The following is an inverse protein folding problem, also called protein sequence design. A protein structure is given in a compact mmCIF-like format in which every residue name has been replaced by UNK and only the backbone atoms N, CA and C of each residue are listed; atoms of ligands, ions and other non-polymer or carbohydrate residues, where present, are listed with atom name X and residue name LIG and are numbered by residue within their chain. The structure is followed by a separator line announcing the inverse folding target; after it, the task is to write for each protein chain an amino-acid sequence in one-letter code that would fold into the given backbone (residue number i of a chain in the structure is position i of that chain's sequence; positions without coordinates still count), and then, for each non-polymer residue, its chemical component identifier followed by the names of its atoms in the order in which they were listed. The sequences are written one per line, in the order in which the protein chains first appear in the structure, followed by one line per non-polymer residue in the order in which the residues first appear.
data_IF_653290418108
#
_entry.id   IF_653290418108
#
_cell.length_a   1.000
_cell.length_b   1.000
_cell.length_c   1.000
_cell.angle_alpha   90.00
_cell.angle_beta   90.00
_cell.angle_gamma   90.00
#
_symmetry.space_group_name_H-M   'P 1'
#
loop_
_entity.id
_entity.type
_entity.pdbx_description
1 polymer ?
#
# COMPACT_ATOMS: atom_id res chain seq x y z
N UNK A 1 109.97 22.09 -2.54
CA UNK A 1 108.87 22.14 -1.43
C UNK A 1 107.20 22.09 -2.45
N UNK A 2 106.68 20.75 -2.27
CA UNK A 2 105.36 20.77 -2.76
C UNK A 2 104.27 20.88 -1.95
N UNK A 3 103.18 22.02 -2.41
CA UNK A 3 102.28 22.26 -1.58
C UNK A 3 101.35 21.48 -1.84
N UNK A 4 100.05 21.36 -0.83
CA UNK A 4 99.06 20.58 -0.91
C UNK A 4 98.16 20.80 -1.59
N UNK A 5 97.27 20.08 -2.44
CA UNK A 5 96.28 19.82 -3.17
C UNK A 5 94.95 20.38 -2.29
N UNK A 6 94.22 21.52 -1.84
CA UNK A 6 93.16 21.09 -0.51
C UNK A 6 92.07 20.04 -1.95
N UNK A 7 90.91 19.17 -1.59
CA UNK A 7 89.78 18.56 -2.62
C UNK A 7 88.92 19.29 -2.61
N UNK A 8 88.46 20.30 -3.84
CA UNK A 8 87.33 20.57 -3.88
C UNK A 8 85.87 20.12 -3.31
N UNK A 9 85.48 20.84 -2.13
CA UNK A 9 84.44 20.43 -2.00
C UNK A 9 83.43 20.48 -3.04
N UNK A 10 82.60 19.20 -3.68
CA UNK A 10 81.18 19.30 -4.62
C UNK A 10 80.53 19.91 -4.08
N UNK A 11 79.79 20.87 -4.84
CA UNK A 11 78.21 21.12 -4.93
C UNK A 11 77.69 20.05 -4.72
N UNK A 12 77.18 20.34 -3.31
CA UNK A 12 75.71 19.19 -3.06
C UNK A 12 74.74 19.69 -3.54
N UNK A 13 74.30 19.07 -4.89
CA UNK A 13 73.05 19.43 -5.52
C UNK A 13 72.23 19.52 -4.79
N UNK A 14 70.83 19.89 -4.24
CA UNK A 14 69.62 20.38 -3.50
C UNK A 14 68.80 19.05 -4.33
N UNK A 15 69.40 17.76 -4.90
CA UNK A 15 68.33 16.93 -4.76
C UNK A 15 67.84 16.05 -4.03
N UNK A 16 68.31 15.92 -2.22
CA UNK A 16 67.86 15.63 -1.26
C UNK A 16 66.75 16.32 -0.71
N UNK A 17 66.86 17.59 -0.59
CA UNK A 17 65.58 18.14 -0.60
C UNK A 17 63.96 17.51 -1.07
N UNK A 18 64.44 17.34 -2.81
CA UNK A 18 63.42 17.16 -3.46
C UNK A 18 62.97 15.66 -3.35
N UNK A 19 63.83 14.81 -2.65
CA UNK A 19 63.49 13.50 -2.57
C UNK A 19 62.67 13.32 -1.63
N UNK A 20 63.13 13.94 -0.80
CA UNK A 20 62.30 13.97 0.77
C UNK A 20 60.67 14.84 0.38
N UNK A 21 60.94 15.77 0.07
CA UNK A 21 59.20 16.46 -0.45
C UNK A 21 58.64 15.76 -1.18
N UNK A 22 59.33 14.54 -2.44
CA UNK A 22 58.67 13.47 -2.94
C UNK A 22 58.05 12.44 -2.07
N UNK A 23 58.75 12.05 -1.24
CA UNK A 23 58.01 11.07 -0.45
C UNK A 23 57.43 11.31 0.85
N UNK A 24 57.39 12.52 1.18
CA UNK A 24 56.24 13.30 1.96
C UNK A 24 55.27 13.05 1.33
N UNK A 25 55.52 14.08 0.18
CA UNK A 25 53.93 13.95 -0.83
C UNK A 25 53.14 12.74 -1.14
N UNK A 26 54.22 11.51 -1.42
CA UNK A 26 53.18 10.26 -1.50
C UNK A 26 52.76 9.88 -0.20
N UNK A 27 53.67 10.05 0.95
CA UNK A 27 53.52 9.67 2.31
C UNK A 27 52.10 10.40 2.75
N UNK A 28 51.57 11.78 2.55
CA UNK A 28 50.89 12.45 2.48
C UNK A 28 49.39 11.71 1.54
N UNK A 29 49.59 11.80 0.09
CA UNK A 29 48.61 11.05 -0.16
C UNK A 29 48.14 9.58 0.05
N UNK A 30 48.88 9.10 0.76
CA UNK A 30 48.40 7.26 1.13
C UNK A 30 47.76 7.72 2.12
N UNK A 31 48.20 8.79 3.48
CA UNK A 31 47.36 8.81 4.31
C UNK A 31 45.97 9.70 4.10
N UNK A 32 45.99 10.30 3.18
CA UNK A 32 44.20 11.06 2.96
C UNK A 32 43.56 9.63 2.19
N UNK A 33 44.19 8.80 0.88
CA UNK A 33 43.67 7.84 1.12
C UNK A 33 42.90 6.85 1.97
N UNK A 34 43.42 6.71 2.89
CA UNK A 34 43.24 5.43 3.69
C UNK A 34 42.30 6.10 5.07
N UNK A 35 42.65 7.74 5.16
CA UNK A 35 41.43 8.52 6.22
C UNK A 35 40.47 8.57 5.14
N UNK A 36 40.53 8.73 3.98
CA UNK A 36 38.88 8.90 3.14
C UNK A 36 38.37 7.57 3.08
N UNK A 37 38.99 6.67 3.30
CA UNK A 37 38.10 5.39 2.76
C UNK A 37 37.64 4.50 4.01
N UNK A 38 38.37 4.98 5.30
CA UNK A 38 37.93 4.88 6.54
C UNK A 38 36.41 5.61 6.40
N UNK A 39 36.64 7.01 6.25
CA UNK A 39 35.52 7.62 6.73
C UNK A 39 33.99 7.58 5.82
N UNK A 40 34.54 6.84 4.68
CA UNK A 40 33.35 5.77 3.79
C UNK A 40 32.43 4.76 4.54
N UNK A 41 34.14 3.91 4.97
CA UNK A 41 33.45 3.00 5.74
C UNK A 41 32.60 2.99 6.99
N UNK A 42 32.77 4.12 7.77
CA UNK A 42 32.32 4.59 9.10
C UNK A 42 30.45 5.08 8.78
N UNK A 43 30.47 5.76 7.30
CA UNK A 43 29.32 6.41 7.03
C UNK A 43 28.52 5.24 7.04
N UNK A 44 29.36 4.45 5.84
CA UNK A 44 28.33 3.17 5.44
C UNK A 44 27.87 1.93 7.16
N UNK A 45 28.49 1.63 7.32
CA UNK A 45 28.08 1.20 8.63
C UNK A 45 26.70 2.11 9.78
N UNK A 46 27.50 3.13 9.65
CA UNK A 46 26.18 4.59 10.86
C UNK A 46 24.95 4.52 9.53
N UNK A 47 24.99 4.45 8.74
CA UNK A 47 23.68 4.36 7.55
C UNK A 47 22.92 2.61 8.13
N UNK A 48 23.75 1.75 7.71
CA UNK A 48 23.48 0.03 8.31
C UNK A 48 22.54 0.09 9.43
N UNK A 49 23.18 0.90 10.21
CA UNK A 49 22.63 0.95 11.88
C UNK A 49 21.44 1.73 12.02
N UNK A 50 21.93 2.71 11.56
CA UNK A 50 20.19 3.50 11.15
C UNK A 50 19.15 3.06 11.20
N UNK A 51 19.23 2.03 9.53
CA UNK A 51 18.19 1.81 8.86
C UNK A 51 17.50 0.70 9.98
N UNK A 52 18.72 -0.08 10.71
CA UNK A 52 18.30 -1.27 11.20
C UNK A 52 17.58 -0.85 12.23
N UNK A 53 17.76 0.19 12.97
CA UNK A 53 17.17 0.93 14.16
C UNK A 53 15.70 1.42 13.56
N UNK A 54 15.20 2.04 12.59
CA UNK A 54 14.49 2.33 12.15
C UNK A 54 13.41 1.17 12.21
N UNK A 55 13.78 0.09 11.10
CA UNK A 55 13.17 -1.43 11.31
C UNK A 55 12.83 -1.88 12.30
N UNK A 56 14.20 -1.84 13.48
CA UNK A 56 13.62 -2.63 14.85
C UNK A 56 12.09 -1.38 15.42
N UNK A 57 12.51 -0.73 15.17
CA UNK A 57 11.51 0.36 15.60
C UNK A 57 9.94 0.58 15.47
N UNK A 58 10.12 -0.10 13.77
CA UNK A 58 9.22 0.07 12.92
C UNK A 58 7.99 -1.23 13.63
N UNK A 59 8.89 -2.14 13.47
CA UNK A 59 8.53 -3.66 14.43
C UNK A 59 7.98 -4.07 15.89
N UNK A 60 8.60 -2.60 16.37
CA UNK A 60 8.00 -2.41 17.70
C UNK A 60 6.94 -1.89 17.46
N UNK A 61 6.56 -1.12 17.47
CA UNK A 61 4.83 0.33 16.65
C UNK A 61 4.49 -1.14 15.79
N UNK A 62 4.88 -2.23 14.94
CA UNK A 62 3.63 -2.75 14.98
C UNK A 62 2.92 -4.04 15.69
N UNK A 63 4.12 -3.93 16.73
CA UNK A 63 3.18 -5.06 18.11
C UNK A 63 2.55 -4.53 18.95
N UNK A 64 3.07 -3.00 18.68
CA UNK A 64 1.92 -2.10 19.79
C UNK A 64 0.40 -2.01 18.78
N UNK A 65 0.49 -1.59 17.32
CA UNK A 65 -0.38 -2.08 17.14
C UNK A 65 -1.79 -3.20 16.85
N UNK A 66 -0.95 -4.33 16.59
CA UNK A 66 -1.84 -5.04 17.01
C UNK A 66 -2.20 -5.93 18.18
N UNK A 67 -1.56 -5.41 19.20
CA UNK A 67 -1.96 -4.92 20.63
C UNK A 67 -3.36 -4.53 20.94
N UNK A 68 -2.89 -3.20 20.31
CA UNK A 68 -4.68 -2.18 19.83
C UNK A 68 -5.58 -2.46 19.47
N UNK A 69 -5.40 -3.82 18.31
CA UNK A 69 -6.56 -4.23 17.74
C UNK A 69 -6.82 -5.25 18.03
N UNK A 70 -6.00 -6.56 19.14
CA UNK A 70 -6.88 -7.33 19.84
C UNK A 70 -7.70 -6.56 21.27
N UNK A 71 -7.07 -5.61 21.78
CA UNK A 71 -7.63 -5.27 23.24
C UNK A 71 -8.86 -4.46 22.33
N UNK A 72 -8.73 -4.16 21.10
CA UNK A 72 -10.33 -3.31 20.32
C UNK A 72 -11.51 -4.36 20.33
N UNK A 73 -10.80 -5.63 19.25
CA UNK A 73 -11.88 -6.59 19.53
C UNK A 73 -12.43 -6.95 21.02
N UNK A 74 -11.64 -7.04 21.84
CA UNK A 74 -12.25 -7.91 23.49
C UNK A 74 -13.15 -6.87 24.21
N UNK A 75 -13.10 -5.69 23.50
CA UNK A 75 -13.77 -4.09 24.15
C UNK A 75 -14.94 -4.83 23.45
N UNK A 76 -15.11 -4.34 22.01
CA UNK A 76 -16.45 -4.70 21.29
C UNK A 76 -17.05 -6.57 21.60
N UNK A 77 -16.54 -7.41 21.31
CA UNK A 77 -17.01 -8.61 22.09
C UNK A 77 -17.81 -8.07 23.76
N UNK A 78 -16.98 -7.68 24.54
CA UNK A 78 -17.73 -7.66 25.64
C UNK A 78 -19.11 -6.58 26.01
N UNK A 79 -18.78 -5.19 25.19
CA UNK A 79 -20.02 -4.79 24.65
C UNK A 79 -21.08 -5.09 23.79
N UNK A 80 -20.93 -6.27 23.17
CA UNK A 80 -21.89 -6.76 22.05
C UNK A 80 -22.00 -6.02 20.62
N UNK A 81 -20.76 -4.96 20.41
CA UNK A 81 -20.78 -3.80 19.51
C UNK A 81 -19.56 -4.53 18.02
N UNK A 82 -19.70 -5.32 17.55
CA UNK A 82 -18.71 -6.15 16.51
C UNK A 82 -19.34 -5.31 15.53
N UNK A 83 -18.71 -3.46 15.40
CA UNK A 83 -18.73 -3.22 14.17
C UNK A 83 -17.13 -2.56 14.13
N UNK A 84 -17.05 -2.24 13.31
CA UNK A 84 -15.74 -1.56 13.08
C UNK A 84 -15.90 -0.14 11.87
N UNK A 85 -15.53 1.06 12.65
CA UNK A 85 -16.05 1.98 12.07
C UNK A 85 -14.69 3.52 11.85
N UNK A 86 -15.06 4.61 11.15
CA UNK A 86 -13.88 5.54 11.08
C UNK A 86 -14.27 6.50 12.14
N UNK A 87 -15.28 6.57 12.99
CA UNK A 87 -15.10 7.38 14.37
C UNK A 87 -15.51 7.18 15.22
N UNK A 88 -15.47 6.05 15.83
CA UNK A 88 -15.57 5.46 17.00
C UNK A 88 -14.24 4.91 17.41
N UNK A 89 -13.73 3.91 16.83
CA UNK A 89 -12.77 3.18 16.50
C UNK A 89 -10.74 3.78 17.16
N UNK A 90 -10.60 3.35 18.36
CA UNK A 90 -9.41 3.91 18.83
C UNK A 90 -8.69 3.54 18.18
N UNK A 91 -8.47 3.02 17.19
CA UNK A 91 -7.43 1.83 15.84
C UNK A 91 -7.49 2.93 14.77
N UNK A 92 -8.47 4.23 14.73
CA UNK A 92 -8.71 4.71 13.47
C UNK A 92 -7.82 5.87 13.35
N UNK A 93 -7.43 6.54 14.46
CA UNK A 93 -6.90 7.82 15.35
C UNK A 93 -5.32 7.47 14.42
N UNK A 94 -4.62 8.48 13.87
CA UNK A 94 -3.00 9.04 13.43
C UNK A 94 -2.28 8.52 15.00
N UNK A 95 -1.64 7.97 14.64
CA UNK A 95 -0.38 7.86 15.75
C UNK A 95 0.49 8.62 16.35
N UNK A 96 1.66 9.15 16.44
CA UNK A 96 2.61 9.97 16.60
C UNK A 96 3.00 10.19 18.09
N UNK A 97 4.57 9.67 18.26
CA UNK A 97 5.11 9.79 19.40
C UNK A 97 6.61 9.87 19.34
N UNK A 98 7.41 10.75 20.28
CA UNK A 98 8.73 10.56 20.12
C UNK A 98 9.39 8.87 20.83
N UNK A 99 10.39 8.95 20.23
CA UNK A 99 10.75 7.46 20.93
C UNK A 99 12.57 7.53 20.58
N UNK A 100 13.51 7.26 21.61
CA UNK A 100 15.10 8.30 21.92
C UNK A 100 15.12 9.48 20.66
N UNK A 101 16.22 9.23 19.60
CA UNK A 101 16.23 9.84 18.69
C UNK A 101 15.32 9.75 17.09
N UNK A 102 13.99 9.48 17.64
CA UNK A 102 13.05 9.03 16.54
C UNK A 102 12.01 9.98 16.70
N UNK A 103 11.00 9.83 15.52
CA UNK A 103 9.53 10.07 16.07
C UNK A 103 8.87 9.09 14.85
N UNK A 104 8.03 7.88 15.55
CA UNK A 104 7.23 7.14 14.74
C UNK A 104 5.96 7.64 15.07
N UNK A 105 5.42 7.40 13.40
CA UNK A 105 4.21 7.58 13.29
C UNK A 105 3.38 6.50 12.70
N UNK A 106 2.00 6.22 13.06
CA UNK A 106 1.39 4.87 12.15
C UNK A 106 -0.20 5.04 12.07
N UNK A 107 -0.42 4.48 11.31
CA UNK A 107 -1.90 4.56 10.94
C UNK A 107 -2.82 3.08 11.02
N UNK A 108 -3.98 3.15 10.83
CA UNK A 108 -4.33 1.36 10.56
C UNK A 108 -5.60 1.81 9.83
N UNK A 109 -5.46 0.91 8.60
CA UNK A 109 -6.51 1.00 7.70
C UNK A 109 -7.08 -0.50 7.64
N UNK A 110 -8.73 0.14 7.47
CA UNK A 110 -9.76 -0.96 7.07
C UNK A 110 -9.49 -1.92 5.80
N UNK A 111 -9.06 -2.73 5.09
CA UNK A 111 -8.68 -3.30 3.95
C UNK A 111 -9.75 -3.83 3.59
N UNK A 112 -11.15 -3.80 4.35
CA UNK A 112 -12.38 -4.73 3.86
C UNK A 112 -13.54 -3.27 3.24
N UNK A 113 -13.34 -2.17 3.82
CA UNK A 113 -13.84 -1.06 2.70
C UNK A 113 -12.90 -0.82 1.60
N UNK A 114 -11.69 -1.65 0.76
CA UNK A 114 -11.69 -1.38 -0.33
C UNK A 114 -12.66 -2.33 -1.12
N UNK A 115 -12.17 -2.39 -2.56
CA UNK A 115 -12.42 -3.13 -3.41
C UNK A 115 -11.44 -4.61 -3.35
N UNK A 116 -12.11 -5.75 -3.33
CA UNK A 116 -11.24 -6.82 -3.19
C UNK A 116 -11.38 -7.54 -4.28
N UNK A 117 -9.84 -7.57 -5.07
CA UNK A 117 -9.96 -7.73 -6.75
C UNK A 117 -10.16 -9.34 -7.11
N UNK A 118 -9.75 -10.25 -5.60
CA UNK A 118 -9.92 -11.28 -5.68
C UNK A 118 -11.73 -11.85 -5.75
N UNK A 119 -12.53 -11.36 -5.62
CA UNK A 119 -14.54 -11.46 -5.62
C UNK A 119 -14.42 -11.57 -7.09
N UNK A 120 -13.61 -11.35 -8.09
CA UNK A 120 -14.29 -11.44 -9.29
C UNK A 120 -14.16 -12.52 -10.09
N UNK A 121 -13.84 -13.36 -9.16
CA UNK A 121 -13.89 -14.92 -9.45
C UNK A 121 -14.55 -15.26 -7.67
N UNK A 122 -15.10 -16.72 -8.37
CA UNK A 122 -16.02 -17.36 -6.96
C UNK A 122 -15.11 -19.21 -7.21
N UNK A 123 -15.78 -19.38 -6.16
CA UNK A 123 -14.45 -21.20 -6.18
C UNK A 123 -15.98 -22.07 -5.78
N UNK A 124 -15.61 -22.81 -6.82
CA UNK A 124 -16.63 -23.86 -7.45
C UNK A 124 -16.06 -25.25 -8.11
N UNK A 125 -16.70 -26.37 -7.71
CA UNK A 125 -16.34 -27.29 -7.92
C UNK A 125 -14.72 -27.57 -8.52
N UNK A 126 -13.89 -27.09 -7.15
CA UNK A 126 -12.53 -26.74 -7.58
C UNK A 126 -11.42 -26.04 -8.56
N UNK A 127 -12.32 -25.10 -8.91
CA UNK A 127 -12.26 -24.37 -9.90
C UNK A 127 -12.15 -22.78 -9.46
N UNK A 128 -11.65 -21.97 -9.41
CA UNK A 128 -12.45 -20.16 -9.81
C UNK A 128 -12.75 -20.09 -11.11
N UNK A 129 -14.34 -19.56 -10.66
CA UNK A 129 -14.74 -19.49 -11.75
C UNK A 129 -15.02 -17.85 -11.72
N UNK A 130 -15.45 -17.15 -13.17
CA UNK A 130 -15.57 -15.85 -13.11
C UNK A 130 -17.22 -15.48 -12.60
N UNK A 131 -17.20 -14.33 -12.01
CA UNK A 131 -17.85 -13.66 -11.69
C UNK A 131 -18.81 -12.49 -12.33
N UNK A 132 -19.33 -12.50 -13.22
CA UNK A 132 -20.24 -11.73 -13.75
C UNK A 132 -20.81 -10.34 -13.22
N UNK A 133 -20.98 -10.44 -12.21
CA UNK A 133 -21.58 -9.36 -11.27
C UNK A 133 -20.79 -8.81 -10.65
N UNK A 134 -19.43 -9.42 -10.11
CA UNK A 134 -18.50 -9.15 -9.42
C UNK A 134 -17.31 -8.03 -10.77
N UNK A 135 -17.11 -9.01 -11.93
CA UNK A 135 -16.52 -7.75 -12.87
C UNK A 135 -17.12 -6.76 -13.42
N UNK A 136 -18.66 -6.39 -13.36
CA UNK A 136 -19.28 -5.53 -13.55
C UNK A 136 -18.89 -4.59 -12.66
N UNK A 137 -19.27 -4.65 -11.42
CA UNK A 137 -18.95 -3.88 -10.27
C UNK A 137 -17.16 -3.25 -10.31
N UNK A 138 -16.34 -4.15 -10.76
CA UNK A 138 -14.96 -3.77 -10.88
C UNK A 138 -15.01 -2.70 -12.24
N UNK A 139 -15.73 -3.05 -13.19
CA UNK A 139 -15.78 -2.23 -14.42
C UNK A 139 -16.21 -0.82 -14.24
N UNK A 140 -17.62 -0.92 -13.41
CA UNK A 140 -17.72 0.30 -12.83
C UNK A 140 -17.01 1.15 -12.18
N UNK A 141 -16.35 0.61 -10.81
CA UNK A 141 -15.04 1.66 -9.89
C UNK A 141 -14.52 1.69 -11.26
N UNK A 142 -13.46 0.84 -12.13
CA UNK A 142 -12.36 1.51 -12.78
C UNK A 142 -12.51 2.81 -13.84
N UNK A 143 -14.19 2.52 -14.53
CA UNK A 143 -14.36 3.43 -15.15
C UNK A 143 -14.72 4.79 -14.48
N UNK A 144 -15.07 5.05 -13.05
CA UNK A 144 -15.06 5.87 -12.21
C UNK A 144 -13.80 6.84 -11.85
N UNK A 145 -12.27 5.90 -11.66
CA UNK A 145 -11.22 6.08 -11.08
C UNK A 145 -10.26 6.17 -12.13
N UNK A 146 -10.51 5.65 -13.31
CA UNK A 146 -8.95 6.22 -14.41
C UNK A 146 -9.96 7.41 -15.24
N UNK A 147 -8.34 8.06 -15.69
CA UNK A 147 -8.10 9.35 -16.45
C UNK A 147 -8.55 9.13 -17.64
N UNK A 148 -9.83 10.64 -17.70
CA UNK A 148 -10.96 10.34 -18.90
C UNK A 148 -10.13 10.13 -20.35
N UNK A 149 -9.33 10.23 -20.68
CA UNK A 149 -8.92 9.48 -21.25
C UNK A 149 -8.36 8.06 -21.85
N UNK A 150 -8.67 7.36 -20.19
CA UNK A 150 -8.19 6.15 -20.29
C UNK A 150 -9.40 5.21 -19.86
N UNK A 151 -10.75 5.86 -19.47
CA UNK A 151 -12.20 5.15 -19.03
C UNK A 151 -12.17 4.53 -20.14
N UNK A 152 -12.01 4.14 -21.26
CA UNK A 152 -12.91 3.11 -22.28
C UNK A 152 -11.53 1.89 -21.32
N UNK A 153 -11.21 1.78 -21.15
CA UNK A 153 -10.13 0.79 -20.78
C UNK A 153 -10.95 0.21 -19.56
N UNK A 154 -11.75 0.42 -18.83
CA UNK A 154 -12.62 -0.11 -17.61
C UNK A 154 -12.96 -1.60 -17.56
N UNK A 155 -13.44 -1.85 -18.97
CA UNK A 155 -14.26 -2.92 -19.35
C UNK A 155 -12.86 -3.87 -19.17
N UNK A 156 -12.34 -3.59 -20.27
CA UNK A 156 -10.67 -4.32 -20.96
C UNK A 156 -10.33 -4.98 -19.94
N UNK A 157 -9.36 -3.88 -19.00
CA UNK A 157 -9.35 -4.48 -17.81
C UNK A 157 -9.89 -4.98 -16.54
N UNK A 158 -11.08 -5.10 -16.44
CA UNK A 158 -11.69 -5.56 -15.84
C UNK A 158 -12.17 -7.09 -15.93
N UNK A 159 -11.95 -7.22 -17.26
CA UNK A 159 -11.99 -8.77 -18.25
C UNK A 159 -10.64 -9.51 -18.14
N UNK A 160 -9.27 -8.46 -18.65
CA UNK A 160 -7.96 -9.39 -18.32
C UNK A 160 -8.09 -9.51 -16.63
N UNK A 161 -8.55 -8.79 -15.56
CA UNK A 161 -8.15 -9.48 -14.28
C UNK A 161 -8.95 -10.42 -13.97
N UNK A 162 -10.02 -10.75 -14.60
CA UNK A 162 -10.81 -11.47 -14.35
C UNK A 162 -10.75 -13.35 -14.70
N UNK A 163 -9.76 -13.19 -15.74
CA UNK A 163 -9.03 -14.08 -16.83
C UNK A 163 -7.77 -14.56 -15.91
N UNK A 164 -6.92 -13.42 -15.67
CA UNK A 164 -5.94 -13.60 -14.76
C UNK A 164 -6.23 -14.38 -12.84
N UNK A 165 -7.36 -14.44 -12.99
CA UNK A 165 -8.05 -15.30 -11.73
C UNK A 165 -8.21 -16.34 -11.96
N UNK A 166 -8.97 -16.48 -12.55
CA UNK A 166 -9.78 -17.93 -12.88
C UNK A 166 -8.77 -19.04 -14.03
N UNK A 167 -9.57 -20.14 -13.64
CA UNK A 167 -8.95 -21.26 -13.38
C UNK A 167 -8.51 -22.11 -14.81
N UNK A 168 -9.51 -21.63 -15.67
CA UNK A 168 -9.13 -21.71 -17.24
C UNK A 168 -8.24 -21.19 -18.12
N UNK A 169 -7.96 -21.21 -19.32
CA UNK A 169 -7.32 -20.73 -19.92
C UNK A 169 -7.94 -20.10 -21.12
N UNK A 170 -9.01 -19.85 -21.34
CA UNK A 170 -10.02 -19.89 -22.51
C UNK A 170 -10.35 -18.14 -22.20
N UNK A 171 -9.97 -17.47 -23.54
CA UNK A 171 -9.91 -15.52 -23.61
C UNK A 171 -11.70 -15.36 -23.64
N UNK A 172 -11.78 -14.42 -22.41
CA UNK A 172 -13.50 -14.54 -22.72
C UNK A 172 -14.06 -13.25 -23.05
N UNK A 173 -13.74 -13.30 -24.15
CA UNK A 173 -14.48 -11.98 -25.21
C UNK A 173 -13.53 -11.23 -25.94
N UNK A 174 -13.69 -10.45 -26.68
CA UNK A 174 -12.77 -9.90 -27.48
C UNK A 174 -11.81 -8.88 -26.46
N UNK A 175 -12.03 -8.46 -25.22
CA UNK A 175 -11.20 -7.62 -24.03
C UNK A 175 -10.91 -8.48 -23.07
N UNK A 176 -10.87 -9.79 -23.26
CA UNK A 176 -9.77 -11.00 -22.38
C UNK A 176 -8.56 -10.94 -22.38
N UNK A 177 -7.57 -11.22 -21.83
CA UNK A 177 -6.18 -11.94 -22.38
C UNK A 177 -5.66 -13.31 -21.04
N UNK A 178 -5.80 -14.12 -21.82
CA UNK A 178 -4.56 -15.67 -21.27
C UNK A 178 -3.45 -15.74 -21.20
N UNK A 179 -2.40 -16.65 -21.24
CA UNK A 179 -1.45 -16.88 -21.47
C UNK A 179 -1.03 -16.74 -23.19
N UNK A 180 -1.47 -17.03 -24.15
CA UNK A 180 -1.46 -16.57 -25.26
C UNK A 180 -1.03 -15.42 -25.68
N UNK A 181 -1.82 -14.43 -24.80
CA UNK A 181 -1.80 -12.88 -25.21
C UNK A 181 -0.67 -12.21 -24.41
N UNK A 182 0.03 -12.81 -23.41
CA UNK A 182 0.82 -12.46 -22.85
C UNK A 182 2.67 -12.45 -23.56
N UNK A 183 3.10 -11.67 -23.83
CA UNK A 183 4.61 -12.34 -24.39
C UNK A 183 5.96 -12.77 -23.51
N UNK A 184 5.68 -11.85 -21.93
CA UNK A 184 6.69 -12.34 -21.09
C UNK A 184 6.32 -13.31 -19.74
N UNK A 185 5.15 -13.40 -19.66
CA UNK A 185 4.69 -13.68 -18.49
C UNK A 185 3.35 -14.64 -18.59
N UNK A 186 3.07 -15.18 -17.60
CA UNK A 186 1.48 -16.25 -17.72
C UNK A 186 0.92 -15.91 -16.71
N UNK A 187 -0.50 -15.87 -17.23
CA UNK A 187 -1.58 -16.16 -16.21
C UNK A 187 -1.56 -16.83 -15.10
N UNK A 188 -1.27 -16.33 -13.97
CA UNK A 188 -1.29 -17.17 -12.28
C UNK A 188 -2.51 -18.23 -12.20
N UNK A 189 -3.75 -17.96 -12.75
CA UNK A 189 -4.93 -18.74 -13.03
C UNK A 189 -5.63 -19.12 -11.03
N UNK A 190 -5.17 -18.09 -10.55
CA UNK A 190 -5.87 -18.13 -9.05
C UNK A 190 -5.64 -16.62 -8.25
N UNK A 191 -6.46 -16.66 -7.33
CA UNK A 191 -6.43 -15.42 -6.88
C UNK A 191 -4.81 -14.73 -6.41
N UNK A 192 -4.90 -13.49 -6.52
CA UNK A 192 -3.94 -12.93 -6.20
C UNK A 192 -3.37 -12.77 -4.84
N UNK A 193 -1.96 -12.67 -4.27
CA UNK A 193 -1.56 -12.21 -3.08
C UNK A 193 -1.56 -10.37 -2.43
N UNK A 194 -1.14 -9.94 -3.89
CA UNK A 194 -1.22 -8.33 -3.82
C UNK A 194 -1.87 -7.54 -5.20
N UNK A 195 -2.15 -6.59 -4.82
CA UNK A 195 -3.09 -5.46 -5.90
C UNK A 195 -2.26 -5.21 -6.42
N UNK A 196 -1.00 -5.27 -6.34
CA UNK A 196 0.71 -4.93 -7.77
C UNK A 196 0.21 -5.62 -8.53
N UNK A 197 -0.39 -6.64 -8.67
CA UNK A 197 -0.42 -7.72 -9.45
C UNK A 197 -1.22 -7.61 -11.12
N UNK A 198 -2.18 -6.66 -10.53
CA UNK A 198 -2.91 -5.88 -11.34
C UNK A 198 -1.82 -5.47 -12.68
N UNK A 199 -1.16 -4.67 -12.01
CA UNK A 199 0.13 -3.72 -12.76
C UNK A 199 0.67 -5.12 -14.10
N UNK A 200 -0.03 -6.31 -13.96
CA UNK A 200 1.14 -7.35 -14.96
C UNK A 200 -0.30 -7.43 -16.24
N UNK A 201 -1.07 -6.66 -15.66
CA UNK A 201 -2.36 -7.17 -17.45
C UNK A 201 -1.55 -6.30 -18.78
N UNK A 202 -1.66 -6.85 -19.40
CA UNK A 202 -1.64 -6.65 -20.96
C UNK A 202 -1.85 -5.20 -21.25
N UNK A 203 -2.93 -4.35 -21.13
CA UNK A 203 -3.39 -3.28 -20.99
C UNK A 203 -3.07 -2.18 -20.53
N UNK A 204 -2.34 -2.94 -19.06
CA UNK A 204 -1.93 -1.97 -18.13
C UNK A 204 -0.53 -1.21 -18.57
N UNK A 205 -0.36 -0.49 -19.65
CA UNK A 205 0.68 -0.30 -20.37
C UNK A 205 1.60 1.53 -19.12
N UNK A 206 2.91 1.31 -19.73
CA UNK A 206 3.30 2.33 -19.37
C UNK A 206 2.62 3.76 -19.56
N UNK A 207 1.67 4.06 -20.73
CA UNK A 207 0.81 4.89 -20.83
C UNK A 207 -0.04 5.69 -19.82
N UNK A 208 -0.84 4.60 -19.59
CA UNK A 208 -1.72 4.40 -18.31
C UNK A 208 -1.18 4.68 -17.19
N UNK A 209 -0.29 4.24 -16.82
CA UNK A 209 0.50 4.25 -15.72
C UNK A 209 0.96 5.35 -15.46
N UNK A 210 1.16 6.52 -16.06
CA UNK A 210 2.10 7.40 -16.01
C UNK A 210 0.62 8.70 -15.96
N UNK A 211 -0.66 8.27 -16.56
CA UNK A 211 -1.45 8.76 -16.86
C UNK A 211 -2.24 9.27 -15.12
N UNK A 212 -2.60 7.85 -14.37
CA UNK A 212 -2.80 7.93 -13.27
C UNK A 212 -2.08 8.60 -12.26
N UNK A 213 -0.65 8.32 -12.47
CA UNK A 213 -0.02 8.90 -11.65
C UNK A 213 0.11 10.86 -11.53
N UNK A 214 -0.11 10.66 -13.32
CA UNK A 214 -0.22 12.36 -13.31
C UNK A 214 -1.42 13.18 -12.52
N UNK A 215 -2.76 12.65 -12.67
CA UNK A 215 -3.70 12.49 -11.39
C UNK A 215 -3.64 12.77 -9.78
N UNK A 216 -2.78 12.01 -9.21
CA UNK A 216 -2.36 11.93 -8.04
C UNK A 216 -1.58 12.45 -7.65
N UNK A 217 -0.33 13.50 -8.36
CA UNK A 217 0.13 14.66 -8.35
C UNK A 217 -0.59 15.25 -7.50
N UNK A 218 -0.32 16.22 -6.21
CA UNK A 218 -0.84 17.20 -5.29
C UNK A 218 -0.63 18.35 -6.23
N UNK A 219 -1.45 19.08 -6.27
CA UNK A 219 -1.60 20.18 -7.21
C UNK A 219 -1.05 21.61 -6.44
N UNK A 220 -0.23 22.45 -6.75
CA UNK A 220 0.60 23.58 -6.04
C UNK A 220 -0.49 23.85 -5.31
N UNK A 221 -1.70 23.80 -5.08
CA UNK A 221 -2.58 24.95 -4.65
C UNK A 221 -3.39 23.87 -3.56
N UNK A 222 -3.14 22.64 -3.74
CA UNK A 222 -3.18 22.13 -2.61
C UNK A 222 -3.13 22.74 -0.79
N UNK A 223 -4.36 23.71 -0.60
CA UNK A 223 -4.32 24.22 0.93
C UNK A 223 -4.10 23.19 1.89
N UNK A 224 -3.97 22.89 2.75
CA UNK A 224 -4.35 22.20 4.16
C UNK A 224 -5.58 21.80 4.80
N UNK A 225 -6.32 22.34 3.92
CA UNK A 225 -7.81 22.27 4.37
C UNK A 225 -8.30 20.94 3.03
N UNK A 226 -7.79 20.87 2.13
CA UNK A 226 -8.39 19.24 1.35
C UNK A 226 -8.26 18.36 1.86
N UNK A 227 -9.12 17.34 2.33
CA UNK A 227 -9.04 16.27 3.03
C UNK A 227 -7.80 15.00 1.77
N UNK A 228 -7.15 14.82 2.23
CA UNK A 228 -6.03 13.26 1.40
C UNK A 228 -6.80 12.87 0.33
N UNK A 229 -6.75 13.31 -0.70
CA UNK A 229 -7.47 12.69 -2.01
C UNK A 229 -6.99 10.98 -2.21
N UNK A 230 -8.06 9.98 -2.18
CA UNK A 230 -7.24 8.66 -2.18
C UNK A 230 -6.33 8.36 -3.37
N UNK A 231 -5.06 7.87 -3.31
CA UNK A 231 -4.80 7.36 -4.81
C UNK A 231 -5.82 6.12 -5.56
N UNK A 232 -5.11 5.81 -6.49
CA UNK A 232 -5.94 4.65 -7.42
C UNK A 232 -5.65 3.26 -6.89
N UNK A 233 -4.58 3.04 -6.23
CA UNK A 233 -4.24 1.87 -5.28
C UNK A 233 -5.14 1.85 -4.01
N UNK A 234 -5.33 2.87 -3.55
CA UNK A 234 -6.07 2.48 -2.42
C UNK A 234 -7.75 2.18 -1.84
N UNK A 235 -8.14 2.09 -3.39
CA UNK A 235 -9.61 1.58 -3.51
C UNK A 235 -9.38 0.40 -3.69
N UNK A 236 -8.46 -0.30 -3.38
CA UNK A 236 -8.21 -1.83 -4.16
C UNK A 236 -7.00 -2.84 -2.92
N UNK A 237 -7.74 -4.08 -2.59
CA UNK A 237 -7.37 -4.95 -2.08
C UNK A 237 -7.03 -6.55 -2.78
N UNK A 238 -6.29 -6.86 -2.25
CA UNK A 238 -6.06 -8.62 -2.41
C UNK A 238 -6.36 -9.81 -1.13
N UNK A 239 -7.95 -9.71 -0.95
CA UNK A 239 -8.27 -10.31 0.13
C UNK A 239 -8.61 -11.65 -0.40
N UNK A 240 -8.86 -12.56 1.12
CA UNK A 240 -9.04 -14.01 0.42
C UNK A 240 -10.90 -13.88 0.30
N UNK A 241 -11.21 -15.01 -0.99
CA UNK A 241 -12.42 -15.35 -1.78
C UNK A 241 -13.72 -14.92 -0.32
N UNK A 242 -14.85 -14.80 -0.68
CA UNK A 242 -15.68 -14.67 0.58
C UNK A 242 -15.42 -13.26 1.51
N UNK A 243 -14.76 -12.52 1.43
CA UNK A 243 -14.20 -11.43 2.43
C UNK A 243 -15.79 -10.59 1.97
N UNK A 244 -16.25 -10.24 2.87
CA UNK A 244 -17.04 -9.02 3.07
C UNK A 244 -17.01 -8.18 2.76
N UNK A 245 -17.30 -6.69 2.28
CA UNK A 245 -17.72 -4.95 2.02
C UNK A 245 -17.57 -4.56 3.29
N UNK A 246 -17.00 -4.11 4.18
CA UNK A 246 -17.34 -2.94 5.40
C UNK A 246 -17.92 -1.52 4.80
N UNK A 247 -19.00 -1.83 4.82
CA UNK A 247 -19.70 -0.34 4.41
C UNK A 247 -19.34 0.61 5.41
N UNK A 248 -18.63 0.92 6.69
CA UNK A 248 -18.68 1.68 7.53
C UNK A 248 -17.51 2.27 7.27
N UNK A 249 -16.43 1.86 6.30
CA UNK A 249 -15.14 2.43 6.31
C UNK A 249 -14.85 2.34 4.54
N UNK A 250 -16.12 1.77 3.31
CA UNK A 250 -15.65 1.70 2.24
C UNK A 250 -15.76 3.58 1.61
N UNK A 251 -15.39 3.84 0.78
CA UNK A 251 -15.03 4.49 0.31
C UNK A 251 -16.22 5.39 -0.76
N UNK A 252 -16.42 6.39 -1.18
CA UNK A 252 -18.04 6.60 -2.12
C UNK A 252 -17.56 5.60 -3.81
N UNK A 253 -16.77 5.76 -4.10
CA UNK A 253 -16.34 4.86 -5.14
C UNK A 253 -16.79 3.77 -5.72
N UNK A 254 -15.89 3.27 -3.83
CA UNK A 254 -16.42 1.54 -3.95
C UNK A 254 -17.78 0.94 -3.69
N UNK A 255 -18.72 2.16 -2.99
CA UNK A 255 -20.01 1.68 -2.78
C UNK A 255 -20.77 2.12 -4.15
N UNK A 256 -20.88 3.00 -4.64
CA UNK A 256 -21.34 3.37 -6.11
C UNK A 256 -21.00 2.15 -7.17
N UNK A 257 -20.02 1.84 -7.11
CA UNK A 257 -19.76 0.42 -7.93
C UNK A 257 -20.06 -0.92 -7.46
N UNK A 258 -20.14 -1.01 -6.37
CA UNK A 258 -20.84 -1.97 -5.19
C UNK A 258 -22.57 -2.25 -5.71
N UNK A 259 -23.15 -0.87 -5.72
CA UNK A 259 -24.31 -1.01 -5.82
C UNK A 259 -24.93 -0.67 -7.74
N UNK A 260 -23.90 -0.88 -8.56
CA UNK A 260 -23.93 -0.25 -9.65
C UNK A 260 -24.74 -1.17 -10.65
N UNK A 261 -24.69 -2.17 -10.23
CA UNK A 261 -25.92 -4.02 -10.85
C UNK A 261 -27.38 -3.82 -10.52
N UNK A 262 -27.56 -3.27 -9.50
CA UNK A 262 -28.61 -2.75 -8.96
C UNK A 262 -29.40 -1.92 -9.26
N UNK A 263 -28.56 -0.53 -10.29
CA UNK A 263 -29.04 1.00 -10.20
C UNK A 263 -29.28 1.29 -8.76
N UNK A 264 -28.57 1.01 -7.90
CA UNK A 264 -28.54 2.06 -6.38
C UNK A 264 -27.91 2.05 -5.46
N UNK A 265 -26.90 2.93 -6.98
CA UNK A 265 -25.89 4.24 -6.29
C UNK A 265 -25.92 5.33 -5.88
N UNK A 266 -27.14 5.75 -5.93
CA UNK A 266 -27.56 7.02 -4.80
C UNK A 266 -27.51 6.14 -3.22
N UNK A 267 -27.59 5.10 -3.11
CA UNK A 267 -27.95 4.75 -1.83
C UNK A 267 -26.39 5.02 -0.83
N UNK A 268 -25.23 4.74 -2.04
CA UNK A 268 -23.73 5.07 -1.27
C UNK A 268 -23.87 6.38 -0.36
N UNK A 269 -24.38 7.65 -1.42
CA UNK A 269 -24.48 8.46 -0.77
C UNK A 269 -25.44 8.71 0.92
N UNK A 270 -26.71 8.31 0.78
CA UNK A 270 -27.47 7.86 1.80
C UNK A 270 -26.57 7.35 2.70
N UNK A 271 -25.60 6.16 2.78
CA UNK A 271 -24.92 5.34 3.67
C UNK A 271 -23.66 6.40 4.61
N UNK A 272 -23.03 7.24 3.42
CA UNK A 272 -21.74 8.07 3.50
C UNK A 272 -22.59 9.38 4.61
N UNK A 273 -23.72 9.36 4.46
CA UNK A 273 -24.09 10.29 5.33
C UNK A 273 -24.76 9.88 6.67
N UNK A 274 -25.55 8.80 6.77
CA UNK A 274 -25.84 8.02 7.72
C UNK A 274 -24.87 8.21 9.18
N UNK A 275 -24.24 7.15 8.35
CA UNK A 275 -22.47 6.45 8.86
C UNK A 275 -21.75 7.82 9.76
N UNK A 276 -21.76 8.97 8.92
CA UNK A 276 -20.73 9.79 10.06
C UNK A 276 -21.72 10.25 11.61
N UNK A 277 -22.63 10.04 11.82
CA UNK A 277 -23.53 10.18 12.88
C UNK A 277 -23.33 8.91 13.40
N UNK A 278 -24.43 8.02 12.82
CA UNK A 278 -24.53 6.07 13.43
C UNK A 278 -24.05 5.52 12.42
N UNK A 279 -23.43 4.78 12.77
CA UNK A 279 -22.82 3.86 11.62
C UNK A 279 -23.62 2.48 12.07
N UNK A 280 -23.38 1.97 10.60
CA UNK A 280 -24.93 1.03 10.52
C UNK A 280 -24.02 -0.56 11.50
N UNK A 281 -24.77 -0.64 12.26
CA UNK A 281 -24.53 -1.99 13.02
C UNK A 281 -25.38 -3.48 12.70
N UNK A 282 -25.85 -3.38 11.39
CA UNK A 282 -26.63 -4.60 11.14
C UNK A 282 -26.74 -4.05 9.23
N UNK A 283 -26.43 -5.54 8.63
CA UNK A 283 -26.63 -4.87 7.02
C UNK A 283 -28.22 -5.01 6.78
N UNK A 284 -29.00 -5.47 7.85
CA UNK A 284 -30.23 -5.27 6.95
C UNK A 284 -31.26 -4.09 6.98
N UNK A 285 -30.35 -3.23 8.11
CA UNK A 285 -30.77 -1.75 8.20
C UNK A 285 -30.49 -0.97 6.54
N UNK A 286 -29.12 -1.46 5.97
CA UNK A 286 -28.87 -1.11 4.80
C UNK A 286 -29.91 -1.37 3.82
N UNK A 287 -30.31 -2.92 3.69
CA UNK A 287 -30.79 -3.23 2.67
C UNK A 287 -32.58 -2.76 3.11
N UNK A 288 -32.80 -2.01 4.24
CA UNK A 288 -34.08 -1.26 4.02
C UNK A 288 -34.28 0.16 3.44
N UNK A 289 -32.92 0.48 2.72
CA UNK A 289 -32.89 2.36 2.27
C UNK A 289 -33.80 1.84 1.26
N UNK A 290 -34.38 2.56 0.79
CA UNK A 290 -35.37 3.29 -0.45
C UNK A 290 -34.94 2.66 -1.97
N UNK A 291 -33.61 2.78 -2.05
CA UNK A 291 -32.71 2.26 -3.12
C UNK A 291 -32.82 0.70 -3.55
N UNK A 292 -32.58 -0.38 -2.44
CA UNK A 292 -33.25 -1.38 -2.27
C UNK A 292 -34.19 -2.29 -2.44
N UNK A 293 -35.52 -1.48 -2.37
CA UNK A 293 -37.25 -1.57 -2.14
C UNK A 293 -37.60 -2.74 -3.46
N UNK A 294 -36.61 -2.29 -4.79
CA UNK A 294 -37.19 -3.18 -6.04
C UNK A 294 -36.12 -4.16 -5.81
N UNK A 295 -35.13 -4.55 -5.14
CA UNK A 295 -34.64 -5.80 -5.38
C UNK A 295 -35.47 -7.02 -5.61
N UNK A 296 -35.15 -8.29 -5.87
CA UNK A 296 -35.78 -9.15 -6.11
C UNK A 296 -35.46 -10.29 -4.49
N UNK A 297 -36.03 -11.05 -3.96
CA UNK A 297 -35.40 -11.78 -2.58
C UNK A 297 -34.08 -12.56 -2.98
N UNK A 298 -33.54 -13.00 -3.92
CA UNK A 298 -32.02 -13.74 -4.24
C UNK A 298 -31.44 -12.97 -4.29
N UNK A 299 -31.57 -11.31 -5.17
CA UNK A 299 -31.03 -10.15 -4.81
C UNK A 299 -30.15 -9.70 -4.16
N UNK A 300 -31.45 -9.90 -3.18
CA UNK A 300 -31.74 -9.66 -1.68
C UNK A 300 -30.44 -9.92 -1.03
N UNK A 301 -31.10 -11.11 -1.20
CA UNK A 301 -30.01 -12.38 -0.20
C UNK A 301 -28.75 -12.35 -0.67
N UNK A 302 -28.25 -12.43 -2.13
CA UNK A 302 -26.47 -12.00 -2.55
C UNK A 302 -26.01 -10.88 -1.77
N UNK A 303 -26.52 -9.80 -2.37
CA UNK A 303 -26.05 -8.55 -1.25
C UNK A 303 -25.71 -8.94 -0.23
N UNK A 304 -26.50 -9.28 0.49
CA UNK A 304 -26.90 -9.12 1.94
C UNK A 304 -25.28 -10.26 2.90
N UNK A 305 -24.98 -10.86 1.91
CA UNK A 305 -24.12 -12.23 1.88
C UNK A 305 -22.70 -11.38 1.44
N UNK A 306 -22.66 -10.28 1.16
CA UNK A 306 -21.43 -9.57 0.69
C UNK A 306 -21.33 -8.21 1.21
N UNK A 307 -22.22 -7.62 2.22
CA UNK A 307 -21.64 -6.73 2.70
C UNK A 307 -21.66 -6.76 4.36
N UNK A 308 -21.11 -6.37 4.81
CA UNK A 308 -20.14 -6.49 6.40
C UNK A 308 -20.16 -5.03 6.96
N UNK A 309 -20.38 -4.73 8.43
CA UNK A 309 -20.56 -3.55 9.38
C UNK A 309 -19.04 -3.38 10.07
N UNK A 310 -18.22 -4.96 9.87
CA UNK A 310 -16.74 -5.43 10.54
C UNK A 310 -15.95 -5.79 9.76
N UNK A 311 -14.50 -5.27 10.42
CA UNK A 311 -13.53 -6.18 9.20
C UNK A 311 -12.39 -6.96 10.44
N UNK A 312 -11.77 -7.69 9.77
CA UNK A 312 -11.05 -8.84 10.30
C UNK A 312 -9.34 -8.62 9.44
N UNK A 313 -9.39 -7.89 8.51
CA UNK A 313 -8.19 -7.49 7.70
C UNK A 313 -7.84 -6.09 7.86
N UNK A 314 -6.35 -5.96 8.20
CA UNK A 314 -6.28 -4.48 8.41
C UNK A 314 -4.53 -4.23 7.72
N UNK A 315 -3.91 -2.81 7.37
CA UNK A 315 -3.03 -2.13 6.99
C UNK A 315 -2.64 -1.47 8.38
N UNK A 316 -1.17 -1.98 8.47
CA UNK A 316 -1.00 -0.48 9.25
C UNK A 316 0.49 -0.05 8.43
N UNK A 317 0.45 1.30 8.29
CA UNK A 317 1.49 1.83 8.04
C UNK A 317 2.31 2.81 8.58
N UNK A 318 3.30 2.22 8.81
CA UNK A 318 4.03 2.90 10.39
C UNK A 318 5.43 3.68 9.45
N UNK A 319 5.85 4.82 9.88
CA UNK A 319 6.79 5.92 9.31
C UNK A 319 7.64 6.21 10.59
N UNK A 320 9.09 5.72 10.45
CA UNK A 320 9.96 5.82 11.57
C UNK A 320 11.07 6.95 10.77
N UNK A 321 10.73 8.35 11.21
CA UNK A 321 11.58 9.68 11.39
C UNK A 321 12.78 9.40 12.23
N UNK A 322 13.89 9.20 11.33
CA UNK A 322 15.02 9.84 12.05
C UNK A 322 15.90 11.07 11.75
N UNK A 323 17.39 11.71 11.99
CA UNK A 323 18.03 12.53 11.41
C UNK A 323 18.34 12.01 10.27
N UNK A 324 18.75 10.89 10.38
CA UNK A 324 19.54 10.19 9.18
C UNK A 324 18.87 9.43 8.10
N UNK A 325 17.31 9.95 8.16
CA UNK A 325 16.38 9.47 7.36
C UNK A 325 15.12 8.99 7.32
N UNK A 326 13.96 8.64 6.87
CA UNK A 326 12.72 7.88 6.88
C UNK A 326 12.42 6.67 6.55
N UNK A 327 12.13 5.91 7.00
CA UNK A 327 11.76 4.33 6.39
C UNK A 327 10.15 4.11 6.88
N UNK A 328 9.34 3.47 5.66
CA UNK A 328 8.08 3.14 5.83
C UNK A 328 8.17 1.75 6.18
N UNK A 329 7.13 1.14 6.88
CA UNK A 329 6.87 -0.37 7.03
C UNK A 329 5.24 -0.30 6.66
N UNK A 330 4.82 -1.04 5.64
CA UNK A 330 3.23 -1.24 5.78
C UNK A 330 3.40 -2.96 5.65
N UNK A 331 2.72 -2.95 6.72
CA UNK A 331 2.36 -4.43 7.31
C UNK A 331 0.57 -4.62 7.15
N UNK A 332 0.35 -6.09 6.57
CA UNK A 332 -0.69 -6.72 6.69
C UNK A 332 -1.50 -7.53 7.96
N UNK A 333 -2.56 -7.18 8.61
CA UNK A 333 -2.71 -7.96 9.24
C UNK A 333 -4.16 -8.51 9.06
N UNK A 334 -4.20 -10.07 9.61
CA UNK A 334 -5.61 -10.79 9.84
C UNK A 334 -5.89 -10.79 11.19
N UNK A 335 -6.93 -10.47 12.09
CA UNK A 335 -7.66 -10.42 13.06
C UNK A 335 -8.94 -11.11 12.92
N UNK A 336 -9.02 -12.72 13.19
CA UNK A 336 -10.16 -13.25 12.80
C UNK A 336 -11.02 -13.25 14.29
N UNK A 337 -12.16 -13.50 13.84
CA UNK A 337 -13.00 -13.34 14.57
C UNK A 337 -13.15 -14.35 15.79
N UNK A 338 -12.29 -15.78 15.75
CA UNK A 338 -11.67 -16.88 16.49
C UNK A 338 -10.36 -17.24 16.07
N UNK A 339 -9.32 -17.57 16.92
CA UNK A 339 -8.01 -17.72 16.82
C UNK A 339 -6.91 -16.49 16.41
N UNK A 340 -5.66 -16.84 16.41
CA UNK A 340 -4.93 -15.46 16.76
C UNK A 340 -4.91 -14.87 15.87
N UNK A 341 -4.04 -13.46 16.20
CA UNK A 341 -4.33 -12.07 15.59
C UNK A 341 -2.93 -12.69 14.70
N UNK A 342 -2.96 -12.35 13.33
CA UNK A 342 -1.32 -12.58 12.43
C UNK A 342 -1.22 -11.36 11.46
N UNK A 343 0.11 -11.47 11.13
CA UNK A 343 0.76 -10.69 10.27
C UNK A 343 0.63 -11.55 8.59
N UNK A 344 0.39 -11.33 7.77
CA UNK A 344 0.23 -11.85 6.44
C UNK A 344 1.12 -11.55 5.28
N UNK A 345 1.40 -10.20 5.79
CA UNK A 345 1.97 -9.64 4.70
C UNK A 345 2.89 -8.46 5.63
N UNK A 346 4.25 -8.05 5.10
CA UNK A 346 5.46 -7.35 5.09
C UNK A 346 6.07 -6.45 4.36
N UNK A 347 5.97 -5.16 4.01
CA UNK A 347 6.71 -4.72 2.97
C UNK A 347 7.26 -2.83 3.44
N UNK A 348 8.72 -3.50 3.24
CA UNK A 348 8.98 -1.61 3.03
C UNK A 348 9.12 -1.04 1.89
N UNK A 349 8.49 0.11 1.88
CA UNK A 349 8.18 0.94 0.71
C UNK A 349 9.01 2.12 0.78
N UNK A 350 9.17 2.68 -0.19
CA UNK A 350 10.00 3.96 -0.59
C UNK A 350 8.22 5.15 -0.25
N UNK A 351 9.01 6.00 0.64
CA UNK A 351 7.27 7.18 1.22
C UNK A 351 7.46 8.31 0.49
N UNK A 352 6.43 8.29 -0.56
CA UNK A 352 6.10 9.14 -1.65
C UNK A 352 4.99 10.01 -1.00
N UNK A 353 4.58 9.93 -0.21
CA UNK A 353 3.44 11.01 0.34
C UNK A 353 3.36 10.82 1.81
N UNK A 354 3.13 11.43 2.68
CA UNK A 354 2.64 11.74 3.90
C UNK A 354 1.42 10.49 3.97
N UNK A 355 1.39 10.29 5.51
CA UNK A 355 0.40 8.94 6.08
C UNK A 355 -0.85 9.29 5.72
N UNK A 356 -1.31 8.50 4.76
CA UNK A 356 -2.45 8.93 4.93
C UNK A 356 -3.80 8.66 6.39
N UNK A 357 -4.94 9.05 6.56
CA UNK A 357 -5.91 8.88 7.68
C UNK A 357 -6.69 7.38 7.54
N UNK A 358 -6.66 6.86 8.75
CA UNK A 358 -7.44 5.44 8.90
C UNK A 358 -8.39 5.14 7.70
N UNK A 359 -9.17 6.28 8.05
CA UNK A 359 -10.41 6.31 7.40
C UNK A 359 -10.01 8.11 6.08
N UNK A 360 -10.95 7.88 5.04
CA UNK A 360 -10.79 9.11 4.34
C UNK A 360 -12.19 9.40 4.43
N UNK A 361 -12.47 10.67 4.71
CA UNK A 361 -13.91 10.74 4.92
C UNK A 361 -13.95 11.78 3.52
N UNK A 362 -14.41 11.11 2.36
CA UNK A 362 -14.99 11.19 1.11
C UNK A 362 -16.34 12.19 1.02
#
# INVERSE_FOLDING_TARGET
MKTPRHPSMGKQHGSALVVVLLIFALAFALSVEVVYRQHRVQTRTANLLDWDYRYQYAIAAETLAIQGLIDDFEDDQRNNELVDDCSKEKWAGPFSFPYEDSVISATVQDLQGRFNINSLVVFNNNEYQRDPEAIARFEALLAGLLPPSHARYASTLANEMADWLDTDTLVNGPEGAEDGEYRLRRTPNQPILDESEFRALRSFDAELADAINAMQKPTPQATTNNPATLRFWDYFTALPLGTTLNVNTAPKAVLEAWFAPYNAQAAAQTILQDRETNPYTDTNAILALPAFSNLAPDQRSALQAQLGVGTSHFQVVIDVAMASGLSRLVTRIQRPSQGDTRVFSRSLVPVLSALEPACNPD
#
